data_IF_521212397766
#
_entry.id   IF_521212397766
#
_cell.length_a   1.000
_cell.length_b   1.000
_cell.length_c   1.000
_cell.angle_alpha   90.00
_cell.angle_beta   90.00
_cell.angle_gamma   90.00
#
_symmetry.space_group_name_H-M   'P 1'
#
loop_
_entity.id
_entity.type
_entity.pdbx_description
1 polymer ?
#
# COMPACT_ATOMS: atom_id res chain seq x y z
N UNK A 1 -0.22 -71.67 -15.81
CA UNK A 1 -0.36 -70.93 -15.60
C UNK A 1 0.54 -69.86 -14.41
N UNK A 2 1.61 -69.54 -15.41
CA UNK A 2 2.58 -69.03 -15.11
C UNK A 2 2.89 -67.21 -15.43
N UNK A 3 1.68 -66.74 -15.95
CA UNK A 3 1.77 -65.15 -16.47
C UNK A 3 0.46 -64.31 -16.01
N UNK A 4 -0.53 -65.39 -14.93
CA UNK A 4 -1.03 -64.33 -14.17
C UNK A 4 -0.62 -63.53 -12.86
N UNK A 5 0.37 -64.04 -12.30
CA UNK A 5 1.42 -63.02 -11.38
C UNK A 5 1.73 -61.37 -11.79
N UNK A 6 2.62 -61.48 -12.85
CA UNK A 6 3.35 -60.55 -13.42
C UNK A 6 2.18 -59.15 -14.20
N UNK A 7 1.09 -59.78 -14.71
CA UNK A 7 -0.28 -59.26 -15.05
C UNK A 7 -0.82 -58.65 -14.00
N UNK A 8 -1.27 -59.43 -12.38
CA UNK A 8 -1.51 -58.63 -11.78
C UNK A 8 -0.83 -57.96 -11.34
N UNK A 9 0.36 -57.60 -11.27
CA UNK A 9 1.56 -56.94 -10.38
C UNK A 9 1.26 -55.19 -11.08
N UNK A 10 1.72 -55.52 -12.71
CA UNK A 10 1.05 -54.42 -13.72
C UNK A 10 -0.28 -53.69 -13.40
N UNK A 11 -0.95 -54.21 -13.68
CA UNK A 11 -2.06 -53.79 -13.16
C UNK A 11 -2.47 -53.03 -12.12
N UNK A 12 -2.21 -53.42 -10.82
CA UNK A 12 -1.54 -52.77 -9.48
C UNK A 12 -1.27 -51.85 -9.38
N UNK A 13 0.58 -51.31 -10.23
CA UNK A 13 0.86 -50.70 -10.46
C UNK A 13 0.55 -49.44 -11.24
N UNK A 14 -0.30 -50.16 -12.59
CA UNK A 14 -0.77 -49.11 -13.17
C UNK A 14 -2.09 -48.15 -12.53
N UNK A 15 -2.77 -49.09 -12.04
CA UNK A 15 -3.92 -48.39 -10.67
C UNK A 15 -3.32 -47.50 -9.48
N UNK A 16 -2.15 -48.12 -9.03
CA UNK A 16 -1.60 -46.86 -7.95
C UNK A 16 -0.90 -45.56 -8.95
N UNK A 17 -0.48 -46.01 -9.78
CA UNK A 17 0.18 -44.42 -10.69
C UNK A 17 -1.08 -43.51 -11.01
N UNK A 18 -2.11 -44.29 -11.59
CA UNK A 18 -3.35 -43.64 -11.92
C UNK A 18 -3.93 -42.96 -10.36
N UNK A 19 -3.58 -43.19 -9.75
CA UNK A 19 -4.89 -42.58 -8.29
C UNK A 19 -3.43 -40.88 -7.34
N UNK A 20 -2.13 -41.71 -8.08
CA UNK A 20 -0.76 -40.37 -7.26
C UNK A 20 -1.30 -39.57 -8.16
N UNK A 21 -1.51 -39.99 -9.63
CA UNK A 21 -1.53 -38.52 -10.86
C UNK A 21 -2.82 -37.64 -10.18
N UNK A 22 -4.34 -38.49 -9.80
CA UNK A 22 -5.10 -37.73 -10.06
C UNK A 22 -5.41 -37.03 -8.29
N UNK A 23 -4.67 -37.61 -7.84
CA UNK A 23 -4.54 -36.55 -6.42
C UNK A 23 -3.56 -35.55 -6.43
N UNK A 24 -2.34 -35.57 -7.22
CA UNK A 24 -1.55 -34.61 -7.42
C UNK A 24 -2.02 -33.62 -8.20
N UNK A 25 -3.21 -33.70 -9.17
CA UNK A 25 -3.92 -32.99 -10.10
C UNK A 25 -4.75 -32.07 -9.15
N UNK A 26 -5.43 -32.44 -8.36
CA UNK A 26 -6.64 -32.14 -7.50
C UNK A 26 -5.76 -31.40 -6.41
N UNK A 27 -4.61 -31.39 -5.89
CA UNK A 27 -3.94 -30.49 -5.04
C UNK A 27 -3.40 -29.16 -5.61
N UNK A 28 -2.84 -29.26 -7.16
CA UNK A 28 -2.43 -28.84 -7.88
C UNK A 28 -3.58 -27.89 -8.07
N UNK A 29 -4.65 -27.78 -8.60
CA UNK A 29 -6.09 -27.52 -9.10
C UNK A 29 -6.54 -26.53 -7.67
N UNK A 30 -6.44 -26.98 -6.66
CA UNK A 30 -6.49 -26.15 -5.33
C UNK A 30 -5.95 -25.14 -4.76
N UNK A 31 -4.53 -25.03 -5.00
CA UNK A 31 -3.77 -24.29 -5.03
C UNK A 31 -3.73 -23.12 -5.78
N UNK A 32 -4.34 -23.53 -7.27
CA UNK A 32 -4.44 -22.31 -8.34
C UNK A 32 -5.54 -21.20 -7.59
N UNK A 33 -6.70 -21.72 -7.37
CA UNK A 33 -8.32 -21.93 -7.28
C UNK A 33 -7.61 -20.66 -5.91
N UNK A 34 -6.83 -21.07 -5.35
CA UNK A 34 -6.75 -19.85 -3.95
C UNK A 34 -5.77 -19.08 -4.07
N UNK A 35 -4.95 -19.18 -4.54
CA UNK A 35 -4.03 -17.94 -5.45
C UNK A 35 -5.09 -16.84 -6.51
N UNK A 36 -6.15 -17.61 -7.33
CA UNK A 36 -7.10 -17.24 -7.76
C UNK A 36 -7.99 -16.05 -7.29
N UNK A 37 -8.57 -16.52 -6.11
CA UNK A 37 -9.54 -15.91 -5.05
C UNK A 37 -8.65 -14.59 -4.60
N UNK A 38 -7.51 -15.24 -3.94
CA UNK A 38 -6.67 -14.25 -3.15
C UNK A 38 -6.36 -12.95 -4.09
N UNK A 39 -6.02 -13.20 -5.32
CA UNK A 39 -6.19 -11.69 -6.89
C UNK A 39 -7.27 -11.60 -6.73
N UNK A 40 -8.09 -11.83 -6.72
CA UNK A 40 -9.15 -11.10 -6.92
C UNK A 40 -9.88 -10.80 -5.67
N UNK A 41 -9.73 -10.99 -4.46
CA UNK A 41 -9.64 -9.99 -3.42
C UNK A 41 -9.13 -8.58 -3.48
N UNK A 42 -7.99 -9.08 -3.97
CA UNK A 42 -6.67 -8.08 -3.72
C UNK A 42 -7.10 -6.89 -5.03
N UNK A 43 -7.29 -7.34 -5.89
CA UNK A 43 -7.92 -6.72 -7.16
C UNK A 43 -9.34 -5.84 -6.90
N UNK A 44 -9.88 -6.28 -6.15
CA UNK A 44 -11.39 -5.69 -5.50
C UNK A 44 -10.96 -4.97 -4.86
N UNK A 45 -10.26 -4.86 -3.66
CA UNK A 45 -9.80 -4.15 -2.89
C UNK A 45 -8.86 -2.81 -3.67
N UNK A 46 -7.99 -2.93 -4.36
CA UNK A 46 -7.51 -2.09 -5.05
C UNK A 46 -8.28 -1.24 -5.89
N UNK A 47 -9.36 -1.64 -6.46
CA UNK A 47 -10.59 -0.86 -7.55
C UNK A 47 -11.44 0.14 -6.73
N UNK A 48 -12.03 -0.03 -5.31
CA UNK A 48 -13.11 0.12 -4.50
C UNK A 48 -11.88 1.19 -3.70
N UNK A 49 -10.29 1.32 -3.24
CA UNK A 49 -9.72 2.03 -2.82
C UNK A 49 -9.45 3.39 -3.57
N UNK A 50 -9.67 4.88 -3.15
CA UNK A 50 -9.36 5.66 -3.66
C UNK A 50 -9.16 6.46 -2.73
N UNK A 51 -8.16 7.34 -3.08
CA UNK A 51 -7.62 9.03 -2.11
C UNK A 51 -7.40 9.98 -3.14
N UNK A 52 -8.00 11.07 -2.19
CA UNK A 52 -7.93 12.51 -3.40
C UNK A 52 -7.02 13.76 -1.88
N UNK A 53 -6.08 14.29 -2.74
CA UNK A 53 -5.38 15.29 -1.67
C UNK A 53 -6.50 16.49 -1.81
N UNK A 54 -6.89 16.90 -1.04
CA UNK A 54 -8.00 17.74 -0.40
C UNK A 54 -7.07 18.96 -0.03
N UNK A 55 -5.49 18.96 0.36
CA UNK A 55 -4.88 20.24 0.53
C UNK A 55 -3.37 19.99 1.34
N UNK A 56 -2.43 21.14 0.95
CA UNK A 56 -1.23 20.80 1.58
C UNK A 56 -0.50 22.19 2.07
N UNK A 57 -0.16 21.84 2.73
CA UNK A 57 0.23 23.84 3.56
C UNK A 57 1.41 22.97 3.99
N UNK A 58 2.70 23.91 3.91
CA UNK A 58 4.25 23.78 4.37
C UNK A 58 4.66 24.84 5.66
N UNK A 59 4.72 24.81 6.21
CA UNK A 59 5.60 25.96 7.53
C UNK A 59 6.50 26.74 6.78
N UNK A 60 6.48 28.02 7.78
CA UNK A 60 7.77 28.70 7.45
C UNK A 60 8.73 28.78 7.36
N UNK A 61 9.35 27.52 8.09
CA UNK A 61 10.56 26.91 8.10
C UNK A 61 10.65 25.88 6.75
N UNK A 62 10.07 25.56 6.02
CA UNK A 62 10.17 24.51 5.15
C UNK A 62 10.31 23.14 5.57
N UNK A 63 10.17 23.10 7.08
CA UNK A 63 10.57 21.67 7.76
C UNK A 63 9.32 20.44 7.95
N UNK A 64 8.45 21.25 8.04
CA UNK A 64 6.96 20.80 8.21
C UNK A 64 6.24 20.73 7.01
N UNK A 65 5.63 19.60 6.42
CA UNK A 65 4.57 19.53 5.52
C UNK A 65 3.41 19.18 5.38
N UNK A 66 2.01 19.52 5.27
CA UNK A 66 1.13 18.70 6.15
C UNK A 66 0.10 18.59 4.94
N UNK A 67 0.01 17.32 4.38
CA UNK A 67 -1.10 16.83 3.41
C UNK A 67 -2.02 16.60 3.63
N UNK A 68 -3.35 16.79 3.45
CA UNK A 68 -4.88 16.54 3.59
C UNK A 68 -5.12 15.61 2.56
N UNK A 69 -5.58 14.05 3.00
CA UNK A 69 -6.14 12.74 1.84
C UNK A 69 -7.22 12.82 2.46
N UNK A 70 -8.24 13.24 1.49
CA UNK A 70 -9.77 12.14 1.94
C UNK A 70 -9.89 10.96 1.30
N UNK A 71 -10.56 10.57 2.00
CA UNK A 71 -10.83 8.69 1.55
C UNK A 71 -12.24 9.30 0.82
N UNK A 72 -11.92 8.72 -0.72
CA UNK A 72 -12.87 9.30 -1.85
C UNK A 72 -13.21 7.70 -2.31
N UNK A 73 -12.41 6.85 -1.66
CA UNK A 73 -13.17 5.64 -1.97
C UNK A 73 -14.09 5.02 -1.32
N UNK A 74 -14.22 3.46 -1.34
CA UNK A 74 -15.22 2.89 -0.68
C UNK A 74 -14.64 1.33 0.42
N UNK A 75 -13.32 1.16 0.63
CA UNK A 75 -12.65 0.46 1.48
C UNK A 75 -12.19 1.65 3.02
N UNK A 76 -11.80 1.16 4.18
CA UNK A 76 -11.45 2.28 5.15
C UNK A 76 -9.56 1.87 4.67
N UNK A 77 -8.74 2.54 5.49
CA UNK A 77 -7.66 2.44 5.43
C UNK A 77 -7.38 2.66 6.53
N UNK A 78 -6.32 2.08 7.28
CA UNK A 78 -5.83 1.91 8.47
C UNK A 78 -4.57 0.97 8.87
N UNK A 79 -3.74 0.83 7.38
CA UNK A 79 -2.47 0.02 7.91
C UNK A 79 -1.47 1.68 7.39
N UNK A 80 -1.05 1.92 8.06
CA UNK A 80 -0.06 3.34 7.92
C UNK A 80 0.92 3.06 8.01
N UNK A 81 1.68 1.94 8.61
CA UNK A 81 2.93 1.60 8.19
C UNK A 81 3.47 0.97 7.20
N UNK A 82 2.16 0.62 6.45
CA UNK A 82 2.34 0.10 5.10
C UNK A 82 2.12 1.10 3.79
N UNK A 83 1.71 2.15 4.49
CA UNK A 83 1.62 3.41 3.15
C UNK A 83 2.80 3.92 3.16
N UNK A 84 3.27 4.51 1.81
CA UNK A 84 4.52 5.11 1.33
C UNK A 84 4.17 6.63 1.00
N UNK A 85 5.31 7.38 1.33
CA UNK A 85 5.20 8.91 1.45
C UNK A 85 6.33 8.80 0.62
N UNK A 86 6.43 9.40 -0.74
CA UNK A 86 7.54 9.83 -1.57
C UNK A 86 7.77 11.15 -1.74
N UNK A 87 8.64 12.04 -1.46
CA UNK A 87 8.89 13.43 -1.93
C UNK A 87 10.15 13.67 -2.90
N UNK A 88 9.48 14.29 -3.76
CA UNK A 88 10.28 15.16 -4.82
C UNK A 88 10.34 16.47 -4.07
N UNK A 89 11.90 17.01 -3.56
CA UNK A 89 11.54 18.83 -3.32
C UNK A 89 12.96 19.26 -3.63
N UNK A 90 13.26 20.60 -3.62
CA UNK A 90 14.31 21.07 -4.10
C UNK A 90 14.67 21.71 -2.50
N UNK A 91 15.68 21.79 -1.88
CA UNK A 91 16.00 22.23 -1.03
C UNK A 91 16.20 24.04 -0.51
N UNK A 92 16.93 24.55 -0.01
CA UNK A 92 17.32 25.80 0.60
C UNK A 92 18.66 26.05 -0.35
N UNK A 93 19.40 25.05 -0.68
CA UNK A 93 20.79 25.29 -1.71
C UNK A 93 20.32 24.87 -2.84
N UNK A 94 18.87 24.33 -3.38
CA UNK A 94 18.22 24.51 -4.94
C UNK A 94 18.91 23.18 -5.33
N UNK A 95 19.00 21.76 -4.41
CA UNK A 95 19.17 20.38 -4.52
C UNK A 95 18.30 19.99 -4.80
N UNK A 96 18.41 19.19 -5.79
CA UNK A 96 16.99 18.31 -5.39
C UNK A 96 16.84 16.70 -4.90
N UNK A 97 16.03 16.78 -4.29
CA UNK A 97 15.83 15.71 -3.46
C UNK A 97 14.88 14.70 -3.82
N UNK A 98 15.29 13.13 -3.85
CA UNK A 98 14.23 11.98 -3.98
C UNK A 98 14.20 11.41 -3.13
N UNK A 99 13.16 11.28 -2.12
CA UNK A 99 13.17 10.60 -0.53
C UNK A 99 11.80 9.65 -0.44
N UNK A 100 12.64 8.51 0.14
CA UNK A 100 11.02 7.75 0.68
C UNK A 100 10.84 8.30 1.94
N UNK A 101 9.46 8.70 2.84
CA UNK A 101 9.77 9.31 4.03
C UNK A 101 9.25 8.06 4.95
N UNK A 102 9.90 7.47 5.59
CA UNK A 102 8.93 6.05 6.87
C UNK A 102 7.71 7.00 7.66
N UNK A 103 7.21 5.91 8.07
CA UNK A 103 5.86 6.44 8.97
C UNK A 103 6.73 5.99 10.46
N UNK A 104 6.30 6.89 11.43
CA UNK A 104 6.63 6.83 12.49
C UNK A 104 5.05 6.88 13.30
N UNK A 105 4.81 5.95 14.52
CA UNK A 105 3.84 5.72 15.74
C UNK A 105 4.35 6.98 16.66
N UNK A 106 5.47 6.96 16.54
CA UNK A 106 6.40 8.26 17.73
C UNK A 106 6.07 9.42 17.32
N UNK A 107 6.76 10.43 18.31
CA UNK A 107 6.94 11.82 17.93
C UNK A 107 7.58 11.72 16.23
N UNK A 108 6.97 12.91 15.66
CA UNK A 108 7.45 13.41 14.35
C UNK A 108 8.93 13.83 14.77
N UNK A 109 10.10 12.83 13.80
CA UNK A 109 11.04 12.75 13.91
C UNK A 109 11.83 13.52 11.97
N UNK A 110 12.82 13.83 11.93
CA UNK A 110 13.49 14.43 10.97
C UNK A 110 13.55 13.09 9.83
N UNK A 111 12.87 13.14 8.98
CA UNK A 111 12.71 12.75 7.46
C UNK A 111 11.91 11.39 7.68
N UNK A 112 10.72 11.38 8.70
CA UNK A 112 9.33 10.69 9.16
C UNK A 112 8.03 11.61 9.03
N UNK A 113 6.92 10.38 8.56
CA UNK A 113 5.60 10.95 8.61
C UNK A 113 4.99 10.33 9.52
N UNK A 114 3.72 11.03 10.16
CA UNK A 114 3.16 10.22 11.19
C UNK A 114 1.48 11.09 10.76
N UNK A 115 0.24 10.10 11.05
CA UNK A 115 -0.86 10.82 10.77
C UNK A 115 -1.25 12.01 11.89
N UNK A 116 -2.14 12.87 11.32
CA UNK A 116 -2.35 14.09 12.14
C UNK A 116 -3.92 13.55 12.85
N UNK A 117 -4.26 14.97 12.08
CA UNK A 117 -5.82 15.20 12.70
C UNK A 117 -6.86 14.40 11.91
N UNK A 118 -7.88 13.52 12.31
CA UNK A 118 -8.80 13.18 11.40
C UNK A 118 -9.79 13.85 11.21
N UNK A 119 -10.34 14.70 10.46
CA UNK A 119 -12.11 15.58 9.88
C UNK A 119 -13.28 14.32 9.97
N UNK A 120 -14.49 14.72 10.09
CA UNK A 120 -15.45 13.77 10.26
C UNK A 120 -15.15 12.25 10.52
N UNK A 121 -14.40 11.98 11.64
CA UNK A 121 -14.25 10.28 12.05
C UNK A 121 -15.07 10.11 13.07
N UNK A 122 -16.03 9.37 12.78
CA UNK A 122 -17.44 9.39 13.43
C UNK A 122 -17.56 7.59 13.26
N UNK A 123 -16.60 7.17 12.90
CA UNK A 123 -16.95 5.96 13.14
C UNK A 123 -15.45 5.24 12.92
N UNK A 124 -14.96 4.12 13.79
CA UNK A 124 -13.68 3.71 14.22
C UNK A 124 -12.37 4.58 14.29
N UNK A 125 -12.49 4.98 15.27
CA UNK A 125 -11.02 6.38 15.59
C UNK A 125 -10.30 5.83 15.29
N UNK A 126 -9.84 6.84 14.41
CA UNK A 126 -7.75 6.29 13.95
C UNK A 126 -7.90 5.52 12.76
N UNK A 127 -9.52 5.25 12.17
CA UNK A 127 -9.08 4.42 10.53
C UNK A 127 -9.81 5.70 9.79
N UNK A 128 -9.19 5.83 8.82
CA UNK A 128 -9.43 6.62 7.44
C UNK A 128 -10.65 6.00 6.93
N UNK A 129 -12.34 5.87 6.97
CA UNK A 129 -13.05 5.43 6.39
C UNK A 129 -13.33 6.17 5.36
N UNK A 130 -14.55 5.70 4.15
CA UNK A 130 -15.15 6.45 3.31
C UNK A 130 -15.78 8.05 3.80
N UNK A 131 -15.25 9.22 2.95
CA UNK A 131 -16.09 10.29 2.97
C UNK A 131 -15.11 11.20 4.50
N UNK A 132 -13.83 10.36 4.94
CA UNK A 132 -13.03 10.47 6.08
C UNK A 132 -11.67 11.58 5.17
N UNK A 133 -11.54 12.71 6.30
CA UNK A 133 -10.00 12.94 5.64
C UNK A 133 -9.33 12.96 6.70
N UNK A 134 -7.59 12.65 6.51
CA UNK A 134 -6.77 12.94 6.91
C UNK A 134 -5.89 13.63 7.17
N UNK A 135 -4.98 13.67 7.90
CA UNK A 135 -3.78 14.78 7.84
C UNK A 135 -2.26 13.71 8.15
N UNK A 136 -1.81 14.00 6.95
CA UNK A 136 -0.51 12.99 6.64
C UNK A 136 0.64 14.41 7.28
N UNK A 137 1.29 14.39 8.35
CA UNK A 137 2.27 15.60 8.82
C UNK A 137 3.38 15.01 8.42
N UNK A 138 4.40 15.49 7.59
CA UNK A 138 5.84 14.86 7.21
C UNK A 138 6.72 16.08 7.35
N UNK A 139 7.90 15.67 8.28
CA UNK A 139 8.90 16.71 8.38
C UNK A 139 9.62 16.31 7.87
N UNK A 140 10.90 17.20 7.15
CA UNK A 140 12.30 16.98 5.97
C UNK A 140 13.21 17.76 6.69
N UNK A 141 14.17 16.89 6.66
CA UNK A 141 15.73 17.47 6.63
C UNK A 141 16.67 16.87 5.31
N UNK A 142 16.96 18.24 4.76
CA UNK A 142 17.05 19.44 4.69
C UNK A 142 15.99 20.04 4.44
N UNK A 143 15.40 21.35 4.93
CA UNK A 143 13.97 22.02 4.33
C UNK A 143 13.74 22.35 3.39
N UNK A 144 12.32 22.32 3.05
CA UNK A 144 12.56 22.86 1.63
C UNK A 144 12.61 23.86 1.17
N UNK A 145 12.92 24.76 0.50
CA UNK A 145 13.67 26.00 -0.37
C UNK A 145 12.31 26.63 -0.71
N UNK A 146 12.51 27.69 -0.65
CA UNK A 146 11.53 29.13 -0.90
C UNK A 146 10.99 28.94 -1.94
N UNK A 147 10.28 29.15 -2.41
CA UNK A 147 9.40 29.54 -4.12
C UNK A 147 9.75 28.58 -5.10
N UNK A 148 10.18 27.16 -4.04
CA UNK A 148 10.35 25.87 -5.11
C UNK A 148 8.43 24.88 -5.06
N UNK A 149 8.72 24.86 -6.43
CA UNK A 149 7.81 23.60 -6.79
C UNK A 149 8.02 22.35 -6.77
N UNK A 150 7.40 21.65 -5.37
CA UNK A 150 7.85 20.25 -5.32
C UNK A 150 6.14 19.08 -5.42
N UNK A 151 7.14 17.82 -5.11
CA UNK A 151 5.65 17.00 -5.81
C UNK A 151 6.21 16.17 -4.41
N UNK A 152 4.64 15.70 -3.59
CA UNK A 152 4.52 14.13 -3.33
C UNK A 152 3.63 13.39 -3.71
N UNK A 153 4.06 11.93 -3.35
CA UNK A 153 3.16 10.76 -4.03
C UNK A 153 3.15 10.09 -2.85
N UNK A 154 1.85 9.30 -2.40
CA UNK A 154 1.12 8.52 -1.08
C UNK A 154 0.76 7.57 -2.19
N UNK A 155 1.69 6.54 -1.32
CA UNK A 155 0.65 5.71 -1.86
C UNK A 155 0.06 4.14 -0.53
N UNK A 156 -1.32 3.56 -0.73
CA UNK A 156 -1.45 3.20 0.00
C UNK A 156 -1.28 1.40 -0.02
N UNK A 157 -1.37 1.05 1.52
CA UNK A 157 -1.28 -0.39 1.46
C UNK A 157 -1.94 -1.69 0.49
N UNK A 158 -2.89 -1.13 -0.17
CA UNK A 158 -3.68 -1.68 -1.29
C UNK A 158 -3.10 -1.47 -2.79
N UNK A 159 -1.85 -0.45 -2.71
CA UNK A 159 -1.42 -0.36 -4.24
C UNK A 159 -2.33 1.33 -4.98
N UNK A 160 -2.85 1.18 -4.19
CA UNK A 160 -3.68 3.00 -4.99
C UNK A 160 -2.21 4.04 -4.53
N UNK A 161 -2.34 4.70 -5.62
CA UNK A 161 -1.24 6.25 -5.56
C UNK A 161 -1.99 7.32 -5.48
N UNK A 162 -1.96 8.03 -4.99
CA UNK A 162 -2.26 9.72 -5.28
C UNK A 162 -1.17 10.69 -4.99
N UNK A 163 -0.96 11.69 -6.24
CA UNK A 163 0.26 12.92 -6.54
C UNK A 163 -0.44 13.99 -5.93
N UNK A 164 0.36 15.00 -5.54
CA UNK A 164 -0.40 16.22 -5.25
C UNK A 164 1.34 16.94 -5.54
N UNK A 165 1.24 18.49 -6.46
CA UNK A 165 2.48 19.34 -6.03
C UNK A 165 2.46 20.32 -5.14
N UNK A 166 3.17 20.61 -3.98
CA UNK A 166 2.75 21.84 -3.10
C UNK A 166 3.74 22.27 -3.24
N UNK A 167 3.93 24.33 -2.30
CA UNK A 167 4.68 25.12 -2.80
C UNK A 167 5.61 25.38 -1.87
N UNK A 168 7.39 25.85 -1.76
CA UNK A 168 8.01 25.72 -0.47
C UNK A 168 7.53 26.89 -0.07
N UNK A 169 7.74 27.41 1.51
CA UNK A 169 7.20 28.61 1.90
C UNK A 169 7.81 30.09 1.16
N UNK A 170 7.07 31.03 1.83
CA UNK A 170 7.07 32.22 0.23
C UNK A 170 8.88 32.96 1.06
#
# INVERSE_FOLDING_TARGET
MENGIPALLIAAILMLSTVFMARGGFIGMDGVAQQLRTSETAIGAQNRTALTVTGTAIDATGANITITVLNSGQTDVSQYSKMDVVLQYFDDTAVLHNVWIPYTSGPLAANTWTTGTFTNDVFDPRILNPGESMQILIRVNPVVGKATTNKAVIGTDKGVTVQTLFSGPP
#
